data_IF_210570001436
#
_entry.id   IF_210570001436
#
_cell.length_a   1.000
_cell.length_b   1.000
_cell.length_c   1.000
_cell.angle_alpha   90.00
_cell.angle_beta   90.00
_cell.angle_gamma   90.00
#
_symmetry.space_group_name_H-M   'P 1'
#
loop_
_entity.id
_entity.type
_entity.pdbx_description
1 polymer ?
#
# COMPACT_ATOMS: atom_id res chain seq x y z
N UNK A 1 -0.77 -18.23 4.27
CA UNK A 1 -0.09 -19.40 4.37
C UNK A 1 -0.69 -19.11 5.68
N UNK A 2 -1.53 -19.95 6.28
CA UNK A 2 -2.20 -20.53 7.65
C UNK A 2 -1.21 -20.72 8.53
N UNK A 3 -0.49 -19.74 9.62
CA UNK A 3 0.31 -19.63 10.94
C UNK A 3 -0.39 -20.20 12.01
N UNK A 4 -0.10 -21.79 12.06
CA UNK A 4 -0.97 -22.23 13.45
C UNK A 4 0.27 -21.44 14.45
N UNK A 5 1.18 -20.71 14.81
CA UNK A 5 2.01 -20.54 15.55
C UNK A 5 1.49 -18.82 15.67
N UNK A 6 0.54 -18.22 15.01
CA UNK A 6 0.51 -16.78 14.73
C UNK A 6 0.73 -15.83 16.16
N UNK A 7 1.75 -15.10 16.25
CA UNK A 7 1.73 -14.18 18.02
C UNK A 7 2.11 -12.86 17.39
N UNK A 8 1.01 -11.56 17.93
CA UNK A 8 1.01 -10.44 17.21
C UNK A 8 2.28 -9.84 17.79
N UNK A 9 2.65 -10.18 19.24
CA UNK A 9 3.76 -9.39 19.26
C UNK A 9 5.46 -9.48 18.44
N UNK A 10 4.96 -10.62 17.80
CA UNK A 10 6.08 -11.10 16.59
C UNK A 10 6.18 -9.89 15.49
N UNK A 11 4.80 -9.11 15.14
CA UNK A 11 4.62 -8.41 13.88
C UNK A 11 4.24 -7.12 14.40
N UNK A 12 3.36 -6.50 15.80
CA UNK A 12 3.67 -5.13 16.50
C UNK A 12 4.75 -5.32 17.32
N UNK A 13 5.43 -3.98 16.90
CA UNK A 13 6.93 -3.61 17.57
C UNK A 13 6.31 -2.76 18.19
N UNK A 14 6.98 -1.79 19.04
CA UNK A 14 6.97 -0.71 19.94
C UNK A 14 8.64 -0.40 20.07
N UNK A 15 8.75 1.23 19.48
CA UNK A 15 10.21 1.95 19.74
C UNK A 15 9.80 2.93 20.13
N UNK A 16 10.92 4.10 21.21
CA UNK A 16 11.14 5.08 21.83
C UNK A 16 11.72 5.80 20.80
N UNK A 17 11.72 7.34 19.98
CA UNK A 17 12.44 8.39 19.65
C UNK A 17 12.97 8.78 20.78
N UNK A 18 14.30 8.90 20.57
CA UNK A 18 15.48 9.93 21.13
C UNK A 18 14.79 11.47 20.58
N UNK A 19 15.31 12.02 21.73
CA UNK A 19 14.73 14.16 21.97
C UNK A 19 15.35 14.29 20.50
N UNK A 20 15.19 14.77 19.92
CA UNK A 20 14.14 16.10 20.03
C UNK A 20 12.41 15.24 19.57
N UNK A 21 12.91 14.22 19.13
CA UNK A 21 10.97 13.27 18.65
C UNK A 21 10.99 14.48 17.16
N UNK A 22 11.46 15.00 16.62
CA UNK A 22 11.02 15.54 15.22
C UNK A 22 10.75 14.85 14.22
N UNK A 23 10.82 15.29 12.82
CA UNK A 23 10.47 15.16 11.97
C UNK A 23 11.46 14.24 10.71
N UNK A 24 12.68 14.96 10.95
CA UNK A 24 14.20 14.13 10.81
C UNK A 24 14.00 13.11 11.35
N UNK A 25 14.17 13.15 12.47
CA UNK A 25 13.92 11.76 13.44
C UNK A 25 13.40 10.73 13.25
N UNK A 26 12.07 10.88 12.84
CA UNK A 26 11.45 10.16 12.32
C UNK A 26 11.39 9.06 11.27
N UNK A 27 11.77 10.36 10.01
CA UNK A 27 12.34 10.01 8.73
C UNK A 27 13.41 9.37 9.05
N UNK A 28 14.42 9.11 9.33
CA UNK A 28 15.54 8.11 9.54
C UNK A 28 15.05 7.11 10.29
N UNK A 29 14.07 7.08 11.03
CA UNK A 29 13.90 5.77 11.72
C UNK A 29 13.04 4.60 10.83
N UNK A 30 12.34 5.72 9.87
CA UNK A 30 10.93 5.06 8.81
C UNK A 30 11.96 4.36 8.12
N UNK A 31 12.82 5.24 7.50
CA UNK A 31 14.15 4.76 6.57
C UNK A 31 14.79 3.85 6.84
N UNK A 32 15.27 3.32 8.09
CA UNK A 32 15.76 2.14 8.71
C UNK A 32 15.20 1.49 8.51
N UNK A 33 13.98 1.27 8.85
CA UNK A 33 12.81 0.10 9.46
C UNK A 33 12.05 -0.21 7.80
N UNK A 34 12.28 0.89 6.71
CA UNK A 34 12.00 0.54 5.52
C UNK A 34 12.99 -0.40 4.31
N UNK A 35 13.90 0.02 4.63
CA UNK A 35 15.41 -0.97 4.18
C UNK A 35 14.85 -2.43 4.72
N UNK A 36 14.56 -2.81 6.15
CA UNK A 36 14.79 -4.08 6.62
C UNK A 36 13.67 -4.95 5.72
N UNK A 37 13.97 -5.95 5.22
CA UNK A 37 13.27 -7.31 4.66
C UNK A 37 11.57 -7.06 5.51
N UNK A 38 10.50 -7.63 4.82
CA UNK A 38 9.61 -8.05 6.00
C UNK A 38 10.19 -9.91 5.93
N UNK A 39 9.46 -10.72 7.06
CA UNK A 39 10.46 -11.97 7.54
C UNK A 39 9.12 -12.59 6.55
N UNK A 40 9.79 -13.60 5.58
CA UNK A 40 8.69 -14.58 4.79
C UNK A 40 8.48 -15.70 5.18
N UNK A 41 9.28 -16.19 6.30
CA UNK A 41 8.29 -17.58 7.13
C UNK A 41 6.78 -17.01 7.79
N UNK A 42 6.43 -15.63 8.03
CA UNK A 42 5.40 -15.11 8.90
C UNK A 42 4.61 -14.75 7.74
N UNK A 43 3.06 -14.33 8.11
CA UNK A 43 2.32 -13.57 7.52
C UNK A 43 3.11 -11.80 7.39
N UNK A 44 3.16 -11.75 5.72
CA UNK A 44 3.26 -11.09 5.09
C UNK A 44 3.15 -9.00 5.79
N UNK A 45 3.20 -9.18 6.71
CA UNK A 45 3.49 -7.62 7.58
C UNK A 45 3.84 -7.38 9.09
N UNK A 46 4.02 -6.32 9.18
CA UNK A 46 4.56 -5.40 10.37
C UNK A 46 4.10 -3.99 10.72
N UNK A 47 4.36 -3.61 11.68
CA UNK A 47 3.79 -2.56 12.40
C UNK A 47 4.65 -1.91 12.98
N UNK A 48 4.93 -1.26 13.33
CA UNK A 48 5.58 -0.03 14.19
C UNK A 48 5.07 0.83 15.03
N UNK A 49 4.92 0.92 16.03
CA UNK A 49 4.19 2.13 16.67
C UNK A 49 5.59 2.86 17.60
N UNK A 50 5.71 4.37 17.34
CA UNK A 50 6.75 5.06 17.27
C UNK A 50 6.56 5.95 18.23
N UNK A 51 6.64 5.84 19.40
CA UNK A 51 6.21 6.97 20.39
C UNK A 51 7.64 7.86 20.94
N UNK A 52 7.36 9.02 21.74
CA UNK A 52 8.20 10.61 21.70
C UNK A 52 8.02 11.42 20.59
N UNK A 53 7.36 11.37 19.52
CA UNK A 53 7.14 12.49 18.78
C UNK A 53 6.98 13.64 19.37
N UNK A 54 7.82 14.78 18.94
CA UNK A 54 8.14 15.80 19.06
C UNK A 54 8.25 16.28 20.71
N UNK A 55 9.03 15.12 21.31
CA UNK A 55 9.60 15.26 22.36
C UNK A 55 9.12 15.36 23.72
N UNK A 56 7.46 14.67 23.39
CA UNK A 56 6.63 14.52 24.23
C UNK A 56 7.07 12.79 24.96
N UNK A 57 7.42 13.04 26.30
CA UNK A 57 7.38 11.52 26.81
C UNK A 57 5.86 11.01 27.77
N UNK A 58 5.25 11.75 27.09
CA UNK A 58 3.77 11.29 28.45
C UNK A 58 3.17 10.83 27.36
N UNK A 59 3.53 10.50 25.85
CA UNK A 59 2.82 9.51 25.03
C UNK A 59 1.57 9.50 24.18
N UNK A 60 1.61 10.96 24.34
CA UNK A 60 0.53 11.76 23.66
C UNK A 60 0.47 11.61 22.33
N UNK A 61 1.83 11.70 21.37
CA UNK A 61 1.61 11.45 20.13
C UNK A 61 2.55 10.22 19.58
N UNK A 62 2.15 9.41 18.87
CA UNK A 62 2.72 8.65 18.27
C UNK A 62 2.36 8.06 16.55
N UNK A 63 3.59 7.86 16.10
CA UNK A 63 3.48 7.46 14.44
C UNK A 63 3.42 5.91 14.57
N UNK A 64 2.75 5.52 13.49
CA UNK A 64 2.80 4.46 13.69
C UNK A 64 3.38 4.37 11.87
N UNK A 65 4.33 3.04 11.83
CA UNK A 65 4.55 2.70 10.42
C UNK A 65 4.04 0.58 10.08
N UNK A 66 3.74 1.11 9.32
CA UNK A 66 3.03 -0.41 8.76
C UNK A 66 3.75 -0.54 7.41
N UNK A 67 4.26 -1.94 7.30
CA UNK A 67 5.16 -2.48 5.94
C UNK A 67 4.15 -3.67 5.83
N UNK A 68 3.88 -3.27 4.73
CA UNK A 68 2.90 -5.06 3.96
C UNK A 68 3.85 -5.24 2.86
N UNK A 69 4.31 -6.37 2.76
CA UNK A 69 4.75 -7.07 1.57
C UNK A 69 3.81 -6.80 0.17
N UNK A 70 4.00 -5.98 -1.32
CA UNK A 70 3.24 -6.35 -2.11
C UNK A 70 2.37 -7.62 -2.61
N UNK A 71 2.87 -8.79 -2.57
CA UNK A 71 2.43 -9.94 -2.78
C UNK A 71 0.99 -10.47 -1.97
N UNK A 72 0.73 -9.65 -0.47
CA UNK A 72 -0.21 -9.95 0.08
C UNK A 72 -1.52 -8.85 0.36
N UNK A 73 -0.93 -7.71 -0.41
CA UNK A 73 -2.06 -6.73 -0.64
C UNK A 73 -1.17 -6.05 -1.47
N UNK A 74 -2.17 -5.37 -2.39
CA UNK A 74 -2.60 -4.51 -3.46
C UNK A 74 -3.10 -2.99 -3.11
N UNK A 75 -2.79 -1.92 -3.64
CA UNK A 75 -3.04 -0.76 -2.72
C UNK A 75 -4.20 -0.67 -2.60
N UNK A 76 -5.61 -0.98 -3.23
CA UNK A 76 -6.78 -1.08 -2.97
C UNK A 76 -7.41 -2.00 -1.77
N UNK A 77 -6.31 -3.05 -1.55
CA UNK A 77 -6.68 -3.87 -0.12
C UNK A 77 -6.00 -3.53 1.13
N UNK A 78 -4.52 -2.78 0.65
CA UNK A 78 -3.94 -1.88 1.55
C UNK A 78 -5.00 -0.66 1.85
N UNK A 79 -5.70 0.17 1.42
CA UNK A 79 -6.64 0.63 2.10
C UNK A 79 -7.66 0.07 2.72
N UNK A 80 -7.96 -0.71 2.24
CA UNK A 80 -9.43 -1.12 2.98
C UNK A 80 -8.80 -2.37 4.34
N UNK A 81 -7.75 -2.49 4.31
CA UNK A 81 -6.72 -2.85 5.89
C UNK A 81 -6.91 -1.76 6.85
N UNK A 82 -6.27 -0.80 6.31
CA UNK A 82 -6.52 0.64 6.87
C UNK A 82 -7.59 1.24 7.90
N UNK A 83 -8.64 1.38 6.78
CA UNK A 83 -9.98 1.39 7.12
C UNK A 83 -10.70 0.80 8.43
N UNK A 84 -10.15 -1.06 8.40
CA UNK A 84 -10.78 -1.48 9.72
C UNK A 84 -10.04 -1.01 10.72
N UNK A 85 -8.35 -1.04 10.67
CA UNK A 85 -7.89 -0.46 11.75
C UNK A 85 -7.98 0.87 12.41
N UNK A 86 -8.26 1.34 11.33
CA UNK A 86 -8.40 3.28 11.82
C UNK A 86 -10.42 3.84 12.16
N UNK A 87 -10.94 3.83 13.61
CA UNK A 87 -12.45 3.78 13.60
C UNK A 87 -12.24 5.30 13.54
N UNK A 88 -13.33 6.16 13.03
CA UNK A 88 -13.26 7.31 12.65
C UNK A 88 -14.21 8.02 14.35
N UNK A 89 -14.28 7.07 15.20
CA UNK A 89 -14.86 7.01 16.65
C UNK A 89 -13.16 6.79 17.85
N UNK A 90 -13.23 7.89 18.69
CA UNK A 90 -12.17 7.36 19.54
C UNK A 90 -12.08 6.50 20.18
N UNK A 91 -13.20 5.80 20.70
CA UNK A 91 -13.22 4.37 21.08
C UNK A 91 -14.54 3.37 20.83
N UNK A 92 -14.47 3.14 20.02
CA UNK A 92 -15.22 1.86 19.47
C UNK A 92 -15.58 0.89 19.94
N UNK A 93 -17.18 0.78 19.92
CA UNK A 93 -17.21 -0.73 20.95
C UNK A 93 -16.60 -1.61 19.81
N UNK A 94 -16.69 -3.05 21.14
CA UNK A 94 -15.80 -4.01 20.91
C UNK A 94 -16.96 -4.55 19.17
N UNK A 95 -17.90 -4.47 19.29
CA UNK A 95 -19.12 -4.79 18.19
C UNK A 95 -18.90 -3.91 17.12
N UNK A 96 -18.27 -3.20 16.87
CA UNK A 96 -18.33 -2.40 15.99
C UNK A 96 -17.14 -3.13 14.84
N UNK A 97 -15.69 -3.44 16.06
CA UNK A 97 -14.60 -4.05 15.79
C UNK A 97 -15.33 -5.07 15.11
N UNK A 98 -16.06 -6.15 15.76
CA UNK A 98 -15.90 -7.62 15.23
C UNK A 98 -17.20 -7.16 14.17
N UNK A 99 -17.90 -6.10 13.73
CA UNK A 99 -18.59 -6.20 12.25
C UNK A 99 -17.59 -5.67 10.97
N UNK A 100 -16.22 -5.30 11.88
CA UNK A 100 -15.37 -5.00 10.68
C UNK A 100 -14.47 -6.39 10.03
N UNK A 101 -14.48 -7.60 10.91
CA UNK A 101 -13.71 -8.94 10.83
C UNK A 101 -14.36 -9.72 9.62
N UNK A 102 -13.70 -9.31 8.49
CA UNK A 102 -13.58 -10.55 7.33
C UNK A 102 -14.16 -11.94 7.50
N UNK A 103 -15.16 -12.34 7.25
CA UNK A 103 -15.71 -13.79 7.73
C UNK A 103 -14.51 -14.48 6.62
N UNK A 104 -13.51 -14.92 6.53
CA UNK A 104 -13.04 -15.92 5.84
C UNK A 104 -13.12 -17.02 5.63
N UNK A 105 -14.12 -17.66 5.26
CA UNK A 105 -15.24 -18.75 5.33
C UNK A 105 -13.66 -19.75 4.26
N UNK A 106 -12.60 -20.77 4.70
CA UNK A 106 -12.22 -21.45 4.20
C UNK A 106 -12.65 -22.15 2.95
N UNK A 107 -13.79 -22.34 2.96
CA UNK A 107 -14.69 -23.74 2.17
C UNK A 107 -15.07 -22.90 1.35
N UNK A 108 -15.10 -21.59 1.55
CA UNK A 108 -15.91 -20.43 0.35
C UNK A 108 -14.69 -20.31 -0.13
N UNK A 109 -13.64 -20.26 -0.41
CA UNK A 109 -12.33 -20.05 -1.01
C UNK A 109 -11.84 -20.97 -1.80
N UNK A 110 -12.38 -22.43 -1.01
CA UNK A 110 -12.05 -23.52 -1.86
C UNK A 110 -12.93 -23.71 -3.16
N UNK A 111 -14.33 -23.58 -3.18
CA UNK A 111 -15.65 -23.55 -4.00
C UNK A 111 -15.20 -22.32 -5.06
N UNK A 112 -14.88 -21.11 -4.11
CA UNK A 112 -14.33 -20.17 -5.21
C UNK A 112 -13.50 -20.35 -6.26
N UNK A 113 -11.91 -21.01 -5.95
CA UNK A 113 -11.27 -21.15 -6.53
C UNK A 113 -11.42 -22.65 -7.39
N UNK A 114 -12.00 -23.35 -7.50
CA UNK A 114 -12.86 -24.52 -8.37
C UNK A 114 -13.39 -23.75 -9.32
N UNK A 115 -14.84 -22.79 -9.07
CA UNK A 115 -15.39 -22.26 -9.93
C UNK A 115 -14.84 -21.21 -10.88
N UNK A 116 -13.91 -20.96 -10.23
CA UNK A 116 -12.44 -19.88 -10.49
C UNK A 116 -11.54 -20.79 -11.70
N UNK A 117 -11.19 -21.82 -11.85
CA UNK A 117 -10.51 -22.59 -12.54
C UNK A 117 -11.01 -22.50 -13.41
N UNK A 118 -12.34 -23.31 -14.00
CA UNK A 118 -13.52 -23.64 -15.06
C UNK A 118 -13.72 -21.99 -15.72
N UNK A 119 -13.78 -20.97 -15.01
CA UNK A 119 -14.44 -19.85 -15.62
C UNK A 119 -13.41 -19.21 -15.95
N UNK A 120 -11.94 -19.05 -15.25
CA UNK A 120 -11.01 -18.28 -15.81
C UNK A 120 -10.68 -18.85 -17.47
N UNK A 121 -10.69 -19.82 -17.84
CA UNK A 121 -10.03 -19.42 -19.62
C UNK A 121 -11.28 -19.22 -20.20
N UNK A 122 -12.38 -19.09 -20.00
CA UNK A 122 -14.02 -18.06 -20.67
C UNK A 122 -14.15 -16.93 -20.20
N UNK A 123 -13.55 -16.18 -19.06
CA UNK A 123 -13.31 -15.04 -19.14
C UNK A 123 -11.90 -14.71 -19.98
N UNK A 124 -11.11 -15.26 -19.98
CA UNK A 124 -9.93 -14.64 -21.00
C UNK A 124 -10.38 -14.70 -21.89
N UNK A 125 -10.88 -15.85 -22.54
CA UNK A 125 -11.62 -15.77 -23.86
C UNK A 125 -12.37 -14.30 -24.27
N UNK A 126 -13.34 -14.45 -23.63
CA UNK A 126 -14.44 -13.11 -23.64
C UNK A 126 -14.47 -11.78 -23.17
N UNK A 127 -13.36 -12.07 -22.30
CA UNK A 127 -13.28 -10.31 -21.31
C UNK A 127 -12.36 -9.83 -22.01
N UNK A 128 -10.69 -10.55 -21.44
CA UNK A 128 -9.13 -10.35 -21.50
C UNK A 128 -9.00 -9.89 -23.01
N UNK A 129 -9.14 -11.18 -23.37
CA UNK A 129 -8.62 -11.44 -25.05
C UNK A 129 -9.24 -10.06 -26.30
N UNK A 130 -10.38 -9.68 -25.81
CA UNK A 130 -10.62 -8.66 -26.69
C UNK A 130 -10.68 -7.22 -26.01
N UNK A 131 -10.44 -7.43 -24.33
CA UNK A 131 -9.61 -5.82 -24.20
C UNK A 131 -7.98 -5.66 -24.66
N UNK A 132 -7.43 -6.56 -24.71
CA UNK A 132 -5.91 -6.59 -25.29
C UNK A 132 -6.17 -6.71 -26.42
N UNK A 133 -7.15 -6.79 -27.43
CA UNK A 133 -7.02 -6.64 -29.08
C UNK A 133 -7.59 -5.26 -29.08
N UNK A 134 -8.40 -4.61 -28.53
CA UNK A 134 -8.73 -2.99 -28.38
C UNK A 134 -7.32 -2.05 -28.17
N UNK A 135 -6.96 -2.61 -26.89
CA UNK A 135 -5.62 -1.61 -26.30
C UNK A 135 -4.68 -1.71 -27.17
N UNK A 136 -4.19 -3.38 -28.13
CA UNK A 136 -2.77 -2.95 -28.82
C UNK A 136 -3.77 -2.13 -30.38
N UNK A 137 -4.80 -2.18 -31.01
CA UNK A 137 -5.22 -0.94 -31.90
C UNK A 137 -5.58 0.31 -31.77
N UNK A 138 -5.46 0.43 -30.05
CA UNK A 138 -5.72 2.04 -29.64
C UNK A 138 -4.12 2.12 -29.99
N UNK A 139 -3.30 1.26 -29.37
CA UNK A 139 -1.74 1.76 -29.15
C UNK A 139 -1.28 1.79 -30.93
N UNK A 140 -1.88 0.81 -31.83
CA UNK A 140 -1.69 1.02 -32.92
C UNK A 140 -2.05 2.54 -34.06
N UNK A 141 -3.10 2.88 -33.92
CA UNK A 141 -3.73 4.44 -33.68
C UNK A 141 -3.59 5.25 -33.13
N UNK A 142 -2.79 5.49 -31.70
CA UNK A 142 -2.12 6.42 -30.91
C UNK A 142 -0.84 6.56 -31.85
N UNK A 143 -0.17 5.96 -32.04
CA UNK A 143 1.79 5.44 -32.78
C UNK A 143 1.16 6.24 -33.74
N UNK A 144 -0.08 5.98 -34.93
CA UNK A 144 0.06 6.65 -36.12
C UNK A 144 -0.36 8.24 -36.19
N UNK A 145 -0.76 8.56 -34.96
CA UNK A 145 -1.23 9.74 -34.69
C UNK A 145 -0.27 10.53 -34.16
N UNK A 146 0.97 10.04 -34.15
CA UNK A 146 2.19 10.58 -33.20
C UNK A 146 1.94 10.95 -32.40
N UNK A 147 1.40 10.22 -31.29
CA UNK A 147 0.81 10.01 -29.90
C UNK A 147 1.23 8.88 -28.68
N UNK A 148 2.04 7.78 -29.39
CA UNK A 148 2.21 6.82 -28.91
C UNK A 148 3.15 7.25 -27.67
N UNK A 149 1.92 6.03 -26.39
CA UNK A 149 3.01 5.96 -25.15
C UNK A 149 4.36 5.02 -25.69
N UNK A 150 5.07 5.83 -24.55
CA UNK A 150 6.11 4.61 -24.41
C UNK A 150 6.22 3.14 -24.39
N UNK A 151 6.88 2.36 -25.20
CA UNK A 151 6.29 1.21 -25.47
C UNK A 151 7.06 0.45 -24.54
N UNK A 152 6.57 -0.87 -23.56
CA UNK A 152 7.22 -1.48 -22.47
C UNK A 152 8.95 -1.34 -22.76
N UNK A 153 9.55 -1.47 -21.61
CA UNK A 153 10.93 -1.89 -21.82
C UNK A 153 11.72 -0.27 -22.68
N UNK A 154 10.86 0.17 -23.36
CA UNK A 154 11.88 1.69 -23.91
C UNK A 154 12.23 2.73 -22.90
N UNK A 155 11.86 2.90 -21.41
CA UNK A 155 11.64 4.30 -20.71
C UNK A 155 13.42 4.86 -20.74
N UNK A 156 13.76 5.57 -21.49
CA UNK A 156 14.87 6.13 -21.26
C UNK A 156 15.73 6.01 -19.39
N UNK A 157 16.58 5.90 -19.48
CA UNK A 157 17.78 5.55 -18.43
C UNK A 157 17.52 6.85 -17.38
N UNK A 158 16.95 7.19 -16.46
CA UNK A 158 17.24 8.35 -15.51
C UNK A 158 18.20 7.75 -14.16
N UNK A 159 18.35 9.17 -13.42
CA UNK A 159 18.28 8.90 -12.39
C UNK A 159 17.22 8.66 -11.47
N UNK A 160 15.99 8.40 -11.44
CA UNK A 160 14.61 7.36 -11.13
C UNK A 160 14.39 6.19 -11.29
N UNK A 161 15.40 5.52 -12.37
CA UNK A 161 15.31 4.47 -12.71
C UNK A 161 16.33 3.58 -12.77
N UNK A 162 17.72 4.25 -12.09
CA UNK A 162 18.80 3.31 -11.65
C UNK A 162 18.56 2.15 -10.80
N UNK A 163 19.00 1.12 -10.24
CA UNK A 163 19.11 0.04 -9.18
C UNK A 163 19.24 0.92 -8.05
N UNK A 164 18.71 0.33 -7.50
CA UNK A 164 18.55 1.12 -6.09
C UNK A 164 19.19 0.07 -4.92
N UNK A 165 19.47 0.56 -3.36
CA UNK A 165 19.82 -0.25 -2.09
C UNK A 165 19.02 -0.32 -1.50
N UNK A 166 19.14 -1.17 -0.75
CA UNK A 166 17.95 -1.51 0.19
C UNK A 166 17.85 0.02 1.27
N UNK A 167 18.98 1.10 1.35
CA UNK A 167 18.85 2.01 2.35
C UNK A 167 17.28 2.91 1.32
N UNK A 168 16.80 3.81 2.65
CA UNK A 168 15.89 4.07 2.39
C UNK A 168 15.57 5.91 2.57
N UNK A 169 15.31 6.59 1.96
CA UNK A 169 15.25 8.30 2.96
C UNK A 169 14.05 8.32 2.65
N UNK A 170 13.58 8.92 3.61
CA UNK A 170 11.80 9.18 3.52
C UNK A 170 12.10 10.58 4.05
N UNK A 171 11.09 11.55 3.76
CA UNK A 171 10.85 12.72 4.21
C UNK A 171 9.67 13.27 4.13
N UNK A 172 9.27 14.22 4.96
CA UNK A 172 7.58 14.81 5.11
C UNK A 172 7.42 15.96 4.67
N UNK A 173 6.65 16.07 3.77
CA UNK A 173 5.91 17.36 3.31
C UNK A 173 4.33 17.11 3.74
N UNK A 174 4.08 18.71 3.77
CA UNK A 174 2.80 19.22 3.88
C UNK A 174 2.42 20.25 2.86
N UNK A 175 1.10 19.96 2.43
CA UNK A 175 0.44 20.83 1.72
C UNK A 175 -0.85 20.88 1.86
N UNK A 176 -1.31 21.71 1.68
CA UNK A 176 -2.50 22.52 1.75
C UNK A 176 -3.24 21.82 0.45
N UNK A 177 -4.63 21.02 0.91
CA UNK A 177 -5.50 20.57 -0.12
C UNK A 177 -6.22 22.01 -0.97
N UNK A 178 -6.09 22.97 -0.42
CA UNK A 178 -7.17 24.04 -1.06
C UNK A 178 -6.00 24.34 -2.42
N UNK A 179 -4.55 23.95 -2.17
CA UNK A 179 -3.57 24.72 -3.28
C UNK A 179 -3.64 23.74 -4.49
N UNK A 180 -3.58 22.23 -3.61
CA UNK A 180 -3.68 21.08 -4.79
C UNK A 180 -5.18 21.24 -5.73
N UNK A 181 -5.97 21.27 -5.00
CA UNK A 181 -7.35 21.78 -5.69
C UNK A 181 -7.07 22.98 -6.78
N UNK A 182 -6.38 23.76 -6.45
CA UNK A 182 -6.55 24.89 -7.34
C UNK A 182 -5.76 24.39 -8.38
N UNK A 183 -4.50 24.01 -8.12
CA UNK A 183 -3.67 23.37 -9.20
C UNK A 183 -4.51 22.37 -10.16
N UNK A 184 -5.47 21.60 -9.60
CA UNK A 184 -6.17 20.98 -10.69
C UNK A 184 -7.27 21.41 -11.27
N UNK A 185 -7.65 22.39 -10.87
CA UNK A 185 -8.83 23.51 -11.59
C UNK A 185 -7.93 24.06 -12.49
N UNK A 186 -7.02 24.79 -12.01
CA UNK A 186 -5.97 25.60 -13.34
C UNK A 186 -5.82 24.85 -14.71
N UNK A 187 -5.20 23.20 -15.02
CA UNK A 187 -4.98 22.47 -15.43
C UNK A 187 -6.34 21.48 -16.33
N UNK A 188 -7.03 21.75 -15.70
CA UNK A 188 -8.27 21.15 -15.81
C UNK A 188 -8.30 19.36 -15.75
N UNK A 189 -7.42 18.99 -14.26
CA UNK A 189 -7.17 17.30 -14.35
C UNK A 189 -7.84 17.49 -13.06
N UNK A 190 -7.52 15.43 -12.59
CA UNK A 190 -8.14 15.37 -11.56
C UNK A 190 -7.08 14.90 -10.47
N UNK A 191 -7.63 15.08 -9.34
CA UNK A 191 -6.06 14.86 -8.22
C UNK A 191 -5.44 13.43 -7.86
N UNK A 192 -6.16 12.49 -8.74
CA UNK A 192 -5.74 11.18 -9.03
C UNK A 192 -5.36 10.54 -10.51
#
# INVERSE_FOLDING_TARGET
VQDNDFDIDRHVRRMVMRPPGGRTELAEICGKLAGLPVDRSRPLWEMWVIEGLGGSTDGQRVAVLLKVHHAAADGMTFVSFLSQLCSPQPHPTRSELAAAAIDTGALRETVDGLIGFVRRPLYLATTVLPAVVAAVIDAVRRRAAGRAMAAPFTAPRTVLNTGFTAQRNIAFARLDLRDVKAVKDHFGVKVN
#
